data_IF_145046868506
#
_entry.id   IF_145046868506
#
_cell.length_a   1.000
_cell.length_b   1.000
_cell.length_c   1.000
_cell.angle_alpha   90.00
_cell.angle_beta   90.00
_cell.angle_gamma   90.00
#
_symmetry.space_group_name_H-M   'P 1'
#
loop_
_entity.id
_entity.type
_entity.pdbx_description
1 polymer ?
#
# COMPACT_ATOMS: atom_id res chain seq x y z
N UNK A 1 -14.61 12.50 -2.65
CA UNK A 1 -13.48 12.59 -1.41
C UNK A 1 -13.50 14.39 -1.99
N UNK A 2 -13.13 14.56 -0.70
CA UNK A 2 -12.69 16.39 -1.23
C UNK A 2 -11.22 16.65 -1.68
N UNK A 3 -11.17 17.71 -3.15
CA UNK A 3 -9.96 17.83 -3.47
C UNK A 3 -8.55 18.66 -2.20
N UNK A 4 -9.48 19.35 -1.27
CA UNK A 4 -8.69 19.47 -0.54
C UNK A 4 -7.81 18.06 0.50
N UNK A 5 -8.81 17.38 0.79
CA UNK A 5 -8.00 16.08 1.64
C UNK A 5 -7.34 15.61 1.11
N UNK A 6 -7.65 15.46 -0.88
CA UNK A 6 -6.56 14.88 -0.99
C UNK A 6 -5.51 15.60 -1.29
N UNK A 7 -4.93 16.71 -1.73
CA UNK A 7 -4.02 17.80 -1.75
C UNK A 7 -3.38 17.61 -0.78
N UNK A 8 -4.21 17.29 0.86
CA UNK A 8 -3.64 17.40 2.02
C UNK A 8 -2.29 15.96 2.12
N UNK A 9 -3.37 14.98 1.84
CA UNK A 9 -2.87 13.37 1.88
C UNK A 9 -1.22 13.28 0.77
N UNK A 10 -1.67 13.68 -0.32
CA UNK A 10 -0.23 13.56 -0.96
C UNK A 10 0.88 14.77 -0.73
N UNK A 11 0.48 15.99 -0.25
CA UNK A 11 1.63 16.81 0.41
C UNK A 11 2.30 16.32 1.48
N UNK A 12 1.62 16.11 2.50
CA UNK A 12 1.60 15.10 3.80
C UNK A 12 3.13 14.30 3.36
N UNK A 13 2.73 13.17 2.56
CA UNK A 13 3.59 12.28 2.13
C UNK A 13 4.70 12.18 1.18
N UNK A 14 4.86 13.60 0.68
CA UNK A 14 5.71 14.43 0.07
C UNK A 14 6.77 14.87 0.53
N UNK A 15 6.34 15.41 2.28
CA UNK A 15 7.03 15.95 2.98
C UNK A 15 7.87 15.26 3.62
N UNK A 16 7.02 13.46 4.08
CA UNK A 16 8.08 13.00 4.56
C UNK A 16 8.93 12.74 3.50
N UNK A 17 9.25 12.52 2.00
CA UNK A 17 10.29 12.27 1.37
C UNK A 17 11.82 13.56 1.77
N UNK A 18 10.90 15.03 1.93
CA UNK A 18 12.14 16.41 1.97
C UNK A 18 12.35 16.24 3.65
N UNK A 19 11.37 15.63 4.76
CA UNK A 19 12.24 15.52 5.92
C UNK A 19 13.15 14.43 6.22
N UNK A 20 12.87 13.28 5.93
CA UNK A 20 13.54 12.25 6.39
C UNK A 20 14.56 11.35 5.28
N UNK A 21 14.43 11.55 4.00
CA UNK A 21 15.51 11.42 2.69
C UNK A 21 15.77 12.14 1.90
N UNK A 22 15.90 13.40 2.23
CA UNK A 22 16.93 14.70 1.88
C UNK A 22 17.99 14.27 1.83
N UNK A 23 18.82 14.37 2.53
CA UNK A 23 20.57 14.37 2.92
C UNK A 23 21.08 13.04 3.08
N UNK A 24 19.83 11.51 2.12
CA UNK A 24 20.17 10.12 2.35
C UNK A 24 20.23 10.13 1.11
N UNK A 25 18.99 10.17 0.60
CA UNK A 25 18.90 9.61 -1.03
C UNK A 25 18.94 11.68 -1.66
N UNK A 26 19.40 10.55 -2.71
CA UNK A 26 19.15 11.83 -4.30
C UNK A 26 17.82 11.91 -4.77
N UNK A 27 16.62 12.78 -4.81
CA UNK A 27 15.67 13.04 -5.27
C UNK A 27 14.87 12.25 -6.19
N UNK A 28 15.58 11.69 -7.36
CA UNK A 28 14.64 10.40 -7.76
C UNK A 28 14.61 8.80 -7.30
N UNK A 29 15.36 9.05 -5.89
CA UNK A 29 15.37 7.73 -5.44
C UNK A 29 14.27 7.64 -4.76
N UNK A 30 13.52 8.79 -4.32
CA UNK A 30 12.79 9.06 -3.12
C UNK A 30 11.51 7.88 -3.23
N UNK A 31 11.65 7.84 -4.46
CA UNK A 31 9.89 7.06 -4.78
C UNK A 31 10.17 5.18 -4.70
N UNK A 32 11.68 5.15 -4.55
CA UNK A 32 12.37 3.79 -4.16
C UNK A 32 11.72 3.42 -2.93
N UNK A 33 11.67 4.35 -2.31
CA UNK A 33 11.09 3.97 -0.16
C UNK A 33 9.54 4.65 -0.24
N UNK A 34 9.35 5.98 -0.68
CA UNK A 34 7.70 6.32 -0.63
C UNK A 34 6.72 5.62 -1.19
N UNK A 35 7.09 5.16 -2.16
CA UNK A 35 5.71 4.29 -2.76
C UNK A 35 5.87 2.74 -2.04
N UNK A 36 6.70 2.13 -1.83
CA UNK A 36 6.60 0.88 -1.38
C UNK A 36 5.95 1.11 0.58
N UNK A 37 6.35 1.63 0.87
CA UNK A 37 5.81 2.50 2.36
C UNK A 37 4.98 3.02 2.14
N UNK A 38 3.92 3.48 1.41
CA UNK A 38 2.56 3.99 1.06
C UNK A 38 1.81 2.71 1.10
N UNK A 39 2.51 1.46 0.24
CA UNK A 39 1.80 0.17 -0.04
C UNK A 39 1.67 -0.26 1.47
N UNK A 40 2.54 -0.50 1.74
CA UNK A 40 2.68 -1.15 3.40
C UNK A 40 2.04 -0.65 4.14
N UNK A 41 2.06 0.62 4.31
CA UNK A 41 0.77 1.33 5.23
C UNK A 41 -0.48 1.04 5.29
N UNK A 42 -1.07 0.69 4.17
CA UNK A 42 -2.37 0.84 3.50
C UNK A 42 -2.81 -0.96 3.72
N UNK A 43 -1.80 -1.88 3.53
CA UNK A 43 -2.05 -3.28 3.88
C UNK A 43 -2.01 -3.06 5.34
N UNK A 44 -1.08 -2.65 5.96
CA UNK A 44 -1.16 -2.66 7.54
C UNK A 44 -2.55 -2.29 7.88
N UNK A 45 -2.77 -1.24 7.95
CA UNK A 45 -3.87 -0.67 8.05
C UNK A 45 -5.44 -1.60 7.74
N UNK A 46 -4.97 -1.69 6.95
CA UNK A 46 -6.25 -2.98 6.42
C UNK A 46 -6.55 -4.30 7.66
N UNK A 47 -4.99 -4.35 8.09
CA UNK A 47 -4.88 -5.93 8.74
C UNK A 47 -5.16 -5.42 10.38
N UNK A 48 -4.79 -4.53 10.76
CA UNK A 48 -4.85 -3.55 11.87
C UNK A 48 -6.02 -4.39 13.05
N UNK A 49 -7.67 -4.47 12.28
CA UNK A 49 -8.48 -4.85 13.09
C UNK A 49 -8.10 -6.42 13.39
N UNK A 50 -7.82 -6.74 12.18
CA UNK A 50 -7.79 -9.13 12.36
C UNK A 50 -6.85 -9.78 12.72
N UNK A 51 -6.09 -8.68 13.34
CA UNK A 51 -4.42 -8.98 13.54
C UNK A 51 -4.42 -10.03 14.60
N UNK A 52 -5.07 -9.66 15.80
CA UNK A 52 -5.50 -10.86 17.09
C UNK A 52 -5.93 -12.51 16.23
N UNK A 53 -6.68 -12.45 15.61
CA UNK A 53 -7.61 -13.39 14.72
C UNK A 53 -6.73 -14.13 13.59
N UNK A 54 -5.90 -13.52 13.76
CA UNK A 54 -4.56 -14.17 11.88
C UNK A 54 -3.80 -15.05 13.02
N UNK A 55 -3.34 -14.17 14.35
CA UNK A 55 -1.72 -14.84 15.06
C UNK A 55 -3.28 -15.81 16.17
N UNK A 56 -4.20 -15.78 16.21
CA UNK A 56 -5.02 -16.86 16.98
C UNK A 56 -5.17 -18.10 16.13
N UNK A 57 -5.51 -17.64 14.50
CA UNK A 57 -5.50 -18.86 13.63
C UNK A 57 -4.61 -19.52 13.22
N UNK A 58 -2.72 -18.41 13.28
CA UNK A 58 -1.71 -19.27 12.95
C UNK A 58 -1.34 -20.12 14.03
N UNK A 59 -1.48 -20.03 15.45
CA UNK A 59 -1.24 -20.93 16.67
C UNK A 59 -1.96 -22.08 16.43
N UNK A 60 -3.51 -21.83 15.91
CA UNK A 60 -4.08 -22.98 15.80
C UNK A 60 -2.88 -23.88 15.12
N UNK A 61 -2.89 -23.31 13.28
CA UNK A 61 -2.53 -24.15 12.58
C UNK A 61 -1.02 -24.64 12.54
N UNK A 62 -0.28 -23.86 13.38
CA UNK A 62 1.37 -24.50 13.90
C UNK A 62 1.27 -25.50 14.89
N UNK A 63 0.02 -25.38 15.73
CA UNK A 63 -0.17 -26.47 16.50
C UNK A 63 -0.70 -27.88 15.40
N UNK A 64 -1.34 -27.52 14.67
CA UNK A 64 -2.31 -28.68 13.85
C UNK A 64 -0.61 -29.30 12.67
N UNK A 65 0.56 -28.75 12.43
CA UNK A 65 1.22 -28.96 12.04
C UNK A 65 0.63 -28.47 10.27
N UNK A 66 0.01 -27.52 10.10
CA UNK A 66 -0.38 -27.52 8.80
C UNK A 66 0.67 -27.04 7.92
N UNK A 67 1.00 -27.21 6.33
CA UNK A 67 1.88 -26.69 5.87
C UNK A 67 1.71 -25.26 5.15
N UNK A 68 0.40 -25.32 4.23
CA UNK A 68 -0.03 -23.98 3.15
C UNK A 68 -0.65 -23.46 4.12
N UNK A 69 -0.82 -22.93 5.16
CA UNK A 69 -1.55 -21.93 6.19
C UNK A 69 -2.49 -20.28 5.28
N UNK A 70 -1.48 -19.91 4.52
CA UNK A 70 -1.89 -19.07 4.03
C UNK A 70 -3.05 -18.30 3.36
N UNK A 71 -3.88 -19.59 2.81
CA UNK A 71 -5.66 -19.38 2.61
C UNK A 71 -6.42 -19.39 3.76
N UNK A 72 -5.98 -20.04 4.26
CA UNK A 72 -7.04 -19.56 6.65
C UNK A 72 -6.55 -18.69 6.69
N UNK A 73 -5.11 -18.30 6.77
CA UNK A 73 -4.41 -16.95 7.26
C UNK A 73 -5.69 -15.53 6.64
N UNK A 74 -5.01 -15.83 5.39
CA UNK A 74 -6.44 -14.55 4.54
C UNK A 74 -7.68 -14.78 4.82
N UNK A 75 -8.30 -15.73 5.15
CA UNK A 75 -9.72 -16.36 5.37
C UNK A 75 -9.87 -15.41 6.67
N UNK A 76 -8.51 -15.44 7.65
CA UNK A 76 -9.01 -15.05 8.74
C UNK A 76 -9.04 -13.31 9.00
N UNK A 77 -8.25 -13.11 8.06
CA UNK A 77 -7.88 -11.73 7.90
C UNK A 77 -9.00 -10.56 7.24
N UNK A 78 -9.86 -11.47 6.19
CA UNK A 78 -10.87 -11.14 5.71
C UNK A 78 -10.36 -10.56 4.12
N UNK A 79 -9.77 -10.86 4.13
CA UNK A 79 -8.46 -10.13 3.02
C UNK A 79 -8.13 -11.14 1.88
N UNK A 80 -7.58 -10.63 0.57
CA UNK A 80 -7.07 -11.73 0.09
C UNK A 80 -5.34 -11.70 0.08
N UNK A 81 -5.06 -10.89 0.95
CA UNK A 81 -3.97 -10.83 1.40
C UNK A 81 -3.68 -11.00 3.24
N UNK A 82 -2.73 -11.43 4.06
CA UNK A 82 -2.61 -11.14 5.25
C UNK A 82 -1.24 -10.99 5.66
N UNK A 83 -0.64 -10.49 6.96
CA UNK A 83 0.51 -10.58 8.11
C UNK A 83 0.61 -11.79 8.70
N UNK A 84 1.37 -12.51 8.94
CA UNK A 84 1.64 -13.58 9.67
C UNK A 84 2.80 -13.36 11.04
N UNK A 85 2.99 -12.37 11.01
CA UNK A 85 4.43 -11.57 11.71
C UNK A 85 3.57 -11.36 13.16
N UNK A 86 4.34 -10.82 14.37
CA UNK A 86 3.68 -10.52 15.57
C UNK A 86 3.69 -9.05 15.63
N UNK A 87 3.92 -8.25 14.51
CA UNK A 87 3.91 -6.93 14.69
C UNK A 87 3.30 -6.14 13.80
N UNK A 88 2.26 -4.93 13.95
CA UNK A 88 2.00 -3.81 13.23
C UNK A 88 2.79 -3.26 13.41
N UNK A 89 2.89 -2.13 11.88
CA UNK A 89 3.78 -1.56 11.54
C UNK A 89 4.52 -0.38 12.42
N UNK A 90 2.81 0.01 13.50
CA UNK A 90 3.20 0.86 14.81
C UNK A 90 3.89 0.85 15.87
N UNK A 91 3.99 -0.56 16.12
CA UNK A 91 4.93 -1.32 17.03
C UNK A 91 6.24 -1.17 17.00
N UNK A 92 6.85 -0.86 15.70
CA UNK A 92 8.24 -0.81 14.99
C UNK A 92 8.72 0.66 15.83
N UNK A 93 8.06 1.66 16.10
CA UNK A 93 8.34 3.04 16.37
C UNK A 93 9.22 3.06 17.27
N UNK A 94 8.68 2.28 18.34
CA UNK A 94 8.62 2.39 19.90
C UNK A 94 10.47 1.71 20.25
N UNK A 95 11.26 1.53 19.19
CA UNK A 95 12.93 0.23 19.95
C UNK A 95 14.02 1.33 19.68
N UNK A 96 14.54 1.88 20.65
CA UNK A 96 15.42 2.47 20.73
C UNK A 96 16.97 1.85 19.94
N UNK A 97 17.03 0.61 19.51
CA UNK A 97 18.18 0.06 18.98
C UNK A 97 18.02 -0.16 17.59
N UNK A 98 18.88 0.01 16.62
CA UNK A 98 18.86 0.43 15.42
C UNK A 98 18.56 -1.01 14.47
N UNK A 99 20.03 -2.29 15.11
CA UNK A 99 20.03 -3.57 14.85
C UNK A 99 18.55 -4.64 15.24
N UNK A 100 17.73 -4.09 16.28
CA UNK A 100 16.87 -5.00 16.17
C UNK A 100 15.52 -4.50 15.97
N UNK A 101 15.63 -2.97 15.34
CA UNK A 101 14.95 -2.81 14.72
C UNK A 101 14.69 -2.93 12.97
N UNK A 102 15.48 -3.22 12.79
CA UNK A 102 16.42 -3.91 11.35
C UNK A 102 15.51 -5.09 11.13
N UNK A 103 16.05 -5.94 12.35
CA UNK A 103 15.40 -7.49 12.90
C UNK A 103 13.93 -7.26 12.54
N UNK A 104 13.43 -6.94 13.29
CA UNK A 104 12.19 -6.61 13.52
C UNK A 104 11.32 -5.95 12.11
N UNK A 105 11.43 -5.49 11.59
CA UNK A 105 11.29 -4.85 10.67
C UNK A 105 10.94 -6.17 9.40
N UNK A 106 12.74 -6.24 9.00
CA UNK A 106 12.18 -7.22 8.16
C UNK A 106 11.67 -8.81 8.82
N UNK A 107 11.30 -9.11 9.92
CA UNK A 107 10.52 -9.95 10.36
C UNK A 107 9.14 -9.96 10.13
N UNK A 108 8.44 -8.52 10.07
CA UNK A 108 7.47 -7.88 9.97
C UNK A 108 7.11 -7.97 8.10
N UNK A 109 7.74 -7.52 7.15
CA UNK A 109 8.14 -7.55 5.99
C UNK A 109 7.55 -9.16 5.96
N UNK A 110 8.50 -9.81 6.05
CA UNK A 110 8.77 -11.77 5.72
C UNK A 110 7.62 -11.98 6.02
N UNK A 111 6.65 -11.94 7.34
CA UNK A 111 5.09 -12.02 7.50
C UNK A 111 3.88 -11.51 6.36
N UNK A 112 4.69 -10.98 5.47
CA UNK A 112 3.43 -11.04 4.36
C UNK A 112 3.18 -12.13 3.62
N UNK A 113 1.69 -12.53 3.15
CA UNK A 113 1.27 -13.30 2.15
C UNK A 113 2.18 -13.95 0.58
N UNK A 114 2.27 -14.31 0.21
CA UNK A 114 3.05 -14.80 -1.03
C UNK A 114 2.84 -13.39 -2.21
N UNK A 115 1.69 -12.99 -2.12
CA UNK A 115 1.15 -12.36 -3.41
C UNK A 115 2.16 -10.47 -2.83
N UNK A 116 2.22 -10.60 -1.99
CA UNK A 116 2.54 -9.14 -1.03
C UNK A 116 4.14 -9.21 -1.22
N UNK A 117 4.81 -10.61 -0.89
CA UNK A 117 6.18 -10.63 -0.89
C UNK A 117 6.43 -10.47 -2.62
N UNK A 118 5.52 -11.13 -3.45
CA UNK A 118 5.82 -10.41 -4.62
C UNK A 118 5.82 -9.17 -5.10
N UNK A 119 5.03 -8.20 -4.71
CA UNK A 119 5.25 -6.81 -5.23
C UNK A 119 5.88 -6.03 -4.50
N UNK A 120 6.83 -6.29 -2.75
CA UNK A 120 7.76 -5.53 -1.79
C UNK A 120 8.92 -6.48 -3.10
N UNK A 121 9.44 -7.31 -3.39
CA UNK A 121 10.26 -7.87 -4.41
C UNK A 121 10.23 -6.84 -5.73
N UNK A 122 9.42 -6.56 -6.52
CA UNK A 122 9.31 -5.80 -7.19
C UNK A 122 9.56 -4.30 -7.25
N UNK A 123 9.45 -3.61 -6.06
CA UNK A 123 10.20 -2.85 -5.48
C UNK A 123 11.33 -2.70 -5.51
N UNK A 124 12.22 -3.53 -5.17
CA UNK A 124 13.34 -4.29 -4.29
C UNK A 124 13.53 -3.53 -2.78
N UNK A 125 12.10 -3.96 -2.49
CA UNK A 125 12.35 -2.42 -0.81
C UNK A 125 13.52 -3.10 -0.07
N UNK A 126 13.90 -4.01 0.19
CA UNK A 126 14.45 -4.68 0.95
C UNK A 126 15.97 -4.31 0.74
N UNK A 127 16.38 -4.04 -0.38
CA UNK A 127 17.78 -3.26 -0.73
C UNK A 127 17.70 -1.21 -0.17
N UNK A 128 16.62 -0.80 -0.02
CA UNK A 128 16.55 0.17 0.86
C UNK A 128 16.17 0.26 2.30
N UNK A 129 15.82 -1.08 2.70
CA UNK A 129 15.90 -0.91 4.20
C UNK A 129 17.30 -1.03 5.09
N UNK A 130 18.62 -1.38 4.44
CA UNK A 130 19.76 -1.34 4.77
C UNK A 130 20.29 0.06 4.90
N UNK A 131 20.07 0.89 3.37
CA UNK A 131 20.58 2.21 3.30
C UNK A 131 20.04 3.41 4.77
N UNK A 132 18.62 2.74 4.89
CA UNK A 132 17.46 3.64 5.58
C UNK A 132 17.77 3.32 7.19
N UNK A 133 18.91 2.37 7.61
CA UNK A 133 19.01 1.64 8.93
C UNK A 133 20.69 2.34 9.19
N UNK A 134 21.43 2.79 8.14
CA UNK A 134 22.80 2.52 8.18
C UNK A 134 23.30 4.02 7.94
N UNK A 135 21.64 5.08 7.87
CA UNK A 135 21.80 6.44 7.47
C UNK A 135 20.77 6.50 8.81
N UNK A 136 20.22 5.81 9.79
CA UNK A 136 19.79 6.20 10.80
C UNK A 136 17.72 6.53 10.74
N UNK A 137 17.57 6.44 9.88
CA UNK A 137 16.52 6.90 9.24
C UNK A 137 14.77 6.08 9.44
N UNK A 138 14.94 5.16 9.57
CA UNK A 138 14.12 3.83 9.62
C UNK A 138 12.77 3.98 10.06
N UNK A 139 13.51 4.15 11.48
CA UNK A 139 12.26 4.80 12.30
C UNK A 139 11.64 5.89 12.79
N UNK A 140 12.23 7.41 11.91
CA UNK A 140 11.61 8.36 11.40
C UNK A 140 10.60 8.08 10.49
N UNK A 141 10.96 7.65 9.44
CA UNK A 141 10.32 7.08 8.08
C UNK A 141 8.95 6.56 8.51
N UNK A 142 9.03 5.31 9.13
CA UNK A 142 7.47 4.50 9.81
C UNK A 142 7.40 5.32 11.10
N UNK A 143 7.38 6.18 11.86
CA UNK A 143 6.28 7.14 12.12
C UNK A 143 6.08 8.03 11.87
N UNK A 144 6.73 8.49 10.43
CA UNK A 144 5.83 9.34 9.50
C UNK A 144 4.92 8.57 8.87
N UNK A 145 5.03 7.61 8.85
CA UNK A 145 3.83 6.68 8.10
C UNK A 145 2.73 6.23 9.03
N UNK A 146 3.14 6.11 10.20
CA UNK A 146 2.66 5.99 11.13
C UNK A 146 1.58 6.71 11.87
N UNK A 147 1.57 7.79 11.59
CA UNK A 147 1.67 9.49 12.25
C UNK A 147 0.10 9.12 12.59
N UNK A 148 -0.79 9.63 13.38
CA UNK A 148 -2.48 10.30 13.81
C UNK A 148 -2.51 11.38 12.44
N UNK A 149 -1.72 12.14 12.00
CA UNK A 149 -2.39 13.07 11.31
C UNK A 149 -2.41 12.61 9.64
N UNK A 150 -1.90 10.95 9.37
CA UNK A 150 -2.34 11.03 8.05
C UNK A 150 -3.36 9.46 7.81
N UNK A 151 -4.21 9.11 7.50
CA UNK A 151 -5.28 8.13 7.37
C UNK A 151 -5.20 7.33 6.01
N UNK A 152 -4.04 6.43 5.71
CA UNK A 152 -4.77 5.36 4.55
C UNK A 152 -5.68 4.46 4.83
N UNK A 153 -6.39 4.55 5.40
CA UNK A 153 -7.23 3.44 5.38
C UNK A 153 -8.80 3.55 5.21
N UNK A 154 -9.22 2.63 4.51
CA UNK A 154 -10.54 2.89 4.49
C UNK A 154 -12.11 3.23 5.75
N UNK A 155 -11.27 3.31 6.44
CA UNK A 155 -11.49 3.52 8.03
C UNK A 155 -11.44 5.00 8.37
N UNK A 156 -12.61 6.00 8.91
CA UNK A 156 -12.54 7.03 9.32
C UNK A 156 -11.88 7.22 10.38
N UNK A 157 -10.83 7.61 11.07
CA UNK A 157 -10.16 8.19 12.73
C UNK A 157 -11.07 9.09 12.72
N UNK A 158 -11.50 8.72 14.39
CA UNK A 158 -12.63 9.41 15.03
C UNK A 158 -11.80 10.58 16.27
N UNK A 159 -12.54 11.79 16.89
CA UNK A 159 -11.31 12.57 17.98
C UNK A 159 -11.98 11.88 18.98
N UNK A 160 -13.02 11.43 19.03
CA UNK A 160 -14.16 10.28 20.12
C UNK A 160 -14.26 9.11 20.35
N UNK A 161 -14.08 8.60 21.62
CA UNK A 161 -14.69 7.15 21.83
C UNK A 161 -15.86 6.78 21.18
N UNK A 162 -16.95 7.99 20.97
CA UNK A 162 -18.33 8.16 20.89
C UNK A 162 -18.57 8.09 19.05
N UNK A 163 -17.03 7.80 18.41
CA UNK A 163 -17.39 8.77 16.83
C UNK A 163 -18.20 8.74 16.21
N UNK A 164 -18.60 10.35 17.07
CA UNK A 164 -19.14 11.27 16.46
C UNK A 164 -18.57 12.43 15.82
N UNK A 165 -17.25 12.81 16.28
CA UNK A 165 -16.55 13.59 15.44
C UNK A 165 -15.15 13.17 14.60
N UNK A 166 -15.06 13.00 13.37
CA UNK A 166 -14.50 12.45 12.20
C UNK A 166 -12.86 13.30 12.74
N UNK A 167 -11.96 13.13 13.06
CA UNK A 167 -10.69 13.24 12.86
C UNK A 167 -10.13 13.81 11.34
N UNK A 168 -10.14 12.39 11.01
CA UNK A 168 -9.55 12.16 9.35
C UNK A 168 -11.04 10.74 8.46
N UNK A 169 -11.09 11.60 7.21
CA UNK A 169 -11.74 10.38 6.70
C UNK A 169 -11.47 9.32 6.67
N UNK A 170 -11.88 8.05 6.45
CA UNK A 170 -11.38 7.11 5.89
C UNK A 170 -11.46 7.01 3.72
N UNK A 171 -10.28 6.62 3.48
CA UNK A 171 -10.16 6.60 2.40
C UNK A 171 -10.06 5.20 1.30
N UNK A 172 -11.16 5.88 0.75
CA UNK A 172 -11.34 4.26 -0.56
C UNK A 172 -10.37 4.30 -1.32
N UNK A 173 -10.66 2.85 -1.39
CA UNK A 173 -10.27 2.19 -2.69
C UNK A 173 -9.97 3.27 -3.87
N UNK A 174 -10.76 4.52 -4.15
CA UNK A 174 -10.51 4.70 -5.09
C UNK A 174 -9.84 6.08 -4.89
N UNK A 175 -10.27 6.75 -3.62
CA UNK A 175 -9.17 8.10 -3.21
C UNK A 175 -7.56 7.46 -2.74
N UNK A 176 -7.39 6.50 -2.92
CA UNK A 176 -6.23 5.05 -2.73
C UNK A 176 -5.31 5.69 -3.81
N UNK A 177 -5.74 5.12 -4.89
CA UNK A 177 -5.66 4.98 -6.16
C UNK A 177 -5.49 6.41 -7.04
N UNK A 178 -6.16 7.23 -6.59
CA UNK A 178 -5.65 8.25 -7.14
C UNK A 178 -4.59 8.99 -6.58
N UNK A 179 -4.36 9.13 -5.53
CA UNK A 179 -3.17 9.29 -4.53
C UNK A 179 -2.11 8.49 -5.08
N UNK A 180 -1.79 7.41 -5.06
CA UNK A 180 -0.83 6.55 -5.81
C UNK A 180 -0.31 6.70 -7.40
N UNK A 181 -0.99 7.19 -8.31
CA UNK A 181 -0.91 7.37 -9.37
C UNK A 181 -0.14 8.98 -9.44
N UNK A 182 -0.91 9.55 -8.43
CA UNK A 182 -0.23 11.32 -8.43
C UNK A 182 0.82 11.84 -8.27
N UNK A 183 0.99 10.27 -6.52
CA UNK A 183 2.58 10.33 -6.06
C UNK A 183 3.59 9.83 -7.29
N UNK A 184 3.27 8.89 -8.42
CA UNK A 184 3.98 8.10 -9.36
C UNK A 184 4.01 9.24 -10.22
N UNK A 185 2.59 10.10 -10.84
CA UNK A 185 2.83 11.62 -11.53
C UNK A 185 4.34 12.37 -10.76
N UNK A 186 4.06 12.84 -9.60
CA UNK A 186 5.24 13.70 -9.32
C UNK A 186 6.38 13.13 -9.02
N UNK A 187 6.50 12.10 -8.81
CA UNK A 187 7.64 11.50 -9.17
C UNK A 187 8.76 11.64 -10.45
N UNK A 188 8.13 10.99 -11.17
CA UNK A 188 8.22 10.63 -12.99
C UNK A 188 8.62 12.44 -13.30
N UNK A 189 7.52 13.00 -12.90
CA UNK A 189 8.09 14.88 -13.66
C UNK A 189 9.13 15.20 -12.96
N UNK A 190 9.58 14.95 -11.34
CA UNK A 190 10.93 15.16 -10.80
C UNK A 190 12.17 14.57 -11.51
N UNK A 191 12.01 13.47 -11.97
CA UNK A 191 13.40 12.44 -12.47
C UNK A 191 13.36 13.05 -13.76
N UNK A 192 12.55 13.80 -14.57
CA UNK A 192 12.27 14.03 -16.35
C UNK A 192 12.48 12.57 -17.22
N UNK A 193 12.56 12.07 -16.61
CA UNK A 193 12.22 10.68 -17.45
C UNK A 193 11.10 10.92 -18.73
N UNK A 194 11.05 10.19 -19.74
CA UNK A 194 10.25 10.69 -21.24
C UNK A 194 8.70 10.33 -20.57
N UNK A 195 7.43 11.56 -20.71
CA UNK A 195 6.53 11.03 -20.21
C UNK A 195 5.27 10.19 -21.09
N UNK A 196 6.38 10.38 -22.35
CA UNK A 196 5.07 8.96 -22.97
C UNK A 196 5.85 7.38 -23.13
N UNK A 197 6.64 6.91 -22.45
CA UNK A 197 6.53 5.61 -21.82
C UNK A 197 6.01 4.59 -20.87
N UNK A 198 6.10 5.37 -19.52
CA UNK A 198 5.36 5.38 -18.70
C UNK A 198 4.02 5.83 -17.48
N UNK A 199 3.88 6.63 -18.07
CA UNK A 199 2.20 7.35 -18.06
C UNK A 199 1.12 7.67 -18.71
N UNK A 200 -0.21 6.97 -18.56
CA UNK A 200 -1.18 7.79 -19.56
C UNK A 200 -2.06 8.28 -18.64
N UNK A 201 -2.31 9.69 -18.89
CA UNK A 201 -3.62 10.64 -18.21
C UNK A 201 -4.95 9.69 -17.55
N UNK A 202 -5.55 9.63 -16.81
CA UNK A 202 -6.72 8.89 -16.39
C UNK A 202 -7.72 9.21 -17.47
N UNK A 203 -8.13 10.63 -18.09
CA UNK A 203 -9.23 10.95 -18.79
C UNK A 203 -8.86 10.59 -20.14
N UNK A 204 -7.65 10.33 -20.67
CA UNK A 204 -7.41 9.28 -21.90
C UNK A 204 -7.43 7.81 -21.25
N UNK A 205 -7.36 7.14 -20.13
CA UNK A 205 -8.06 6.01 -20.34
C UNK A 205 -9.29 6.07 -20.20
N UNK A 206 -10.07 6.72 -19.55
CA UNK A 206 -11.19 6.88 -19.45
C UNK A 206 -12.25 6.53 -20.96
N UNK A 207 -11.56 7.75 -21.35
CA UNK A 207 -11.94 7.37 -23.24
C UNK A 207 -11.95 6.27 -24.11
N UNK A 208 -10.20 5.79 -23.39
CA UNK A 208 -9.88 4.14 -24.29
C UNK A 208 -10.96 3.63 -24.01
N UNK A 209 -10.86 3.20 -22.52
CA UNK A 209 -12.25 2.58 -21.79
C UNK A 209 -13.90 2.33 -23.12
N UNK A 210 -14.48 3.66 -22.63
CA UNK A 210 -15.31 3.98 -23.49
C UNK A 210 -15.12 3.72 -24.94
N UNK A 211 -14.49 3.71 -25.54
CA UNK A 211 -14.28 3.59 -26.61
C UNK A 211 -13.92 2.08 -27.09
N UNK A 212 -13.13 0.81 -26.50
CA UNK A 212 -13.79 -0.35 -26.21
C UNK A 212 -14.53 -0.93 -25.56
N UNK A 213 -15.83 -0.28 -24.86
CA UNK A 213 -16.83 -1.27 -24.05
C UNK A 213 -18.14 -0.45 -24.84
N UNK A 214 -17.90 1.05 -25.34
CA UNK A 214 -19.45 1.48 -25.79
C UNK A 214 -20.10 0.51 -27.05
N UNK A 215 -18.86 0.67 -27.93
CA UNK A 215 -19.82 -0.31 -29.09
C UNK A 215 -20.43 -1.72 -29.12
N UNK A 216 -19.83 -2.82 -27.66
CA UNK A 216 -20.38 -3.36 -27.49
C UNK A 216 -21.58 -3.52 -26.10
N UNK A 217 -21.18 -2.61 -25.58
CA UNK A 217 -22.37 -2.17 -24.36
C UNK A 217 -23.62 -3.36 -23.87
N UNK A 218 -24.24 -3.30 -24.98
CA UNK A 218 -25.32 -4.36 -24.94
C UNK A 218 -25.22 -5.53 -25.24
N UNK A 219 -23.91 -6.34 -25.47
CA UNK A 219 -23.91 -7.69 -25.92
C UNK A 219 -22.92 -7.90 -24.24
N UNK A 220 -22.44 -6.79 -23.50
CA UNK A 220 -21.81 -7.02 -22.22
C UNK A 220 -23.08 -7.96 -21.23
N UNK A 221 -21.96 -9.57 -20.54
CA UNK A 221 -22.98 -10.01 -20.02
C UNK A 221 -22.21 -10.60 -18.83
N UNK A 222 -22.97 -10.89 -17.78
CA UNK A 222 -22.36 -11.03 -16.15
C UNK A 222 -21.39 -12.43 -16.52
N UNK A 223 -20.23 -12.05 -17.02
CA UNK A 223 -19.10 -13.08 -17.35
C UNK A 223 -18.09 -12.44 -16.79
N UNK A 224 -16.89 -13.41 -17.23
CA UNK A 224 -15.64 -13.33 -17.13
C UNK A 224 -14.76 -12.91 -18.12
N UNK A 225 -14.57 -11.35 -18.22
CA UNK A 225 -13.68 -10.49 -19.67
C UNK A 225 -11.86 -10.54 -19.21
N UNK A 226 -11.39 -11.40 -20.32
CA UNK A 226 -9.92 -10.69 -20.39
C UNK A 226 -9.67 -9.69 -21.14
N UNK A 227 -8.83 -8.79 -20.35
CA UNK A 227 -8.47 -7.58 -20.82
C UNK A 227 -7.19 -7.82 -21.44
N UNK A 228 -6.19 -7.19 -22.27
CA UNK A 228 -5.41 -7.19 -22.74
C UNK A 228 -4.54 -5.90 -23.38
N UNK A 229 -3.80 -5.47 -22.65
CA UNK A 229 -2.87 -4.64 -23.00
C UNK A 229 -0.88 -4.88 -22.88
N UNK A 230 -0.97 -4.43 -24.28
CA UNK A 230 0.60 -5.24 -25.02
C UNK A 230 1.76 -4.25 -24.24
N UNK A 231 1.28 -3.47 -23.39
CA UNK A 231 2.45 -2.80 -22.07
C UNK A 231 2.41 -2.86 -20.92
N UNK A 232 1.46 -3.18 -20.43
CA UNK A 232 1.21 -3.51 -18.85
C UNK A 232 0.86 -5.05 -19.29
N UNK A 233 2.28 -5.41 -18.59
CA UNK A 233 2.63 -6.65 -18.80
C UNK A 233 1.81 -7.98 -17.39
N UNK A 234 0.63 -7.82 -17.85
CA UNK A 234 -0.43 -8.51 -17.64
C UNK A 234 -1.92 -8.67 -18.15
N UNK A 235 -2.26 -9.99 -18.33
CA UNK A 235 -3.67 -10.17 -18.03
C UNK A 235 -4.26 -10.07 -17.29
N UNK A 236 -5.61 -8.95 -16.92
CA UNK A 236 -6.51 -7.90 -15.90
C UNK A 236 -7.75 -9.04 -16.14
N UNK A 237 -7.86 -9.78 -15.15
CA UNK A 237 -9.18 -10.96 -15.09
C UNK A 237 -9.73 -10.37 -14.27
N UNK A 238 -11.04 -9.50 -14.72
CA UNK A 238 -11.82 -8.82 -14.17
C UNK A 238 -12.88 -9.92 -13.58
N UNK A 239 -13.29 -10.37 -12.54
CA UNK A 239 -14.69 -10.61 -12.02
C UNK A 239 -15.57 -9.80 -11.30
N UNK A 240 -16.75 -8.86 -11.95
CA UNK A 240 -17.06 -7.81 -11.33
C UNK A 240 -18.45 -8.64 -10.19
N UNK A 241 -18.04 -8.33 -8.52
CA UNK A 241 -19.41 -8.75 -8.19
C UNK A 241 -19.91 -7.03 -7.54
N UNK A 242 -20.69 -7.04 -8.79
CA UNK A 242 -22.21 -6.20 -8.86
C UNK A 242 -23.25 -7.25 -8.28
N UNK A 243 -23.61 -6.66 -6.66
CA UNK A 243 -24.71 -6.82 -6.24
C UNK A 243 -25.22 -5.55 -5.70
#
# INVERSE_FOLDING_TARGET
>A
MDNQEYNSIVSFIWGIADDCLRDVYVRGKYRDVILPMTVIRRLDAMLEGTKKTVLTMKKQLDAAHIDNQWPALCNAAGQAFCNASPFLLKDLTSRGKKQTLEADFKAYLDGFSPNVQEILDKFKFRDQIRTMVDADILGAVIEKFTSSDINLSPKPVYKDEEKKIVKLPGLDNHGMGTIFEELIRRFNEENNEEAGEHWTPRDVVELMADLAFYPVEDQIKDATYSCYEQRCLRLIQFKERYA
#
